data_IF_858360187025
#
_entry.id   IF_858360187025
#
_cell.length_a   1.000
_cell.length_b   1.000
_cell.length_c   1.000
_cell.angle_alpha   90.00
_cell.angle_beta   90.00
_cell.angle_gamma   90.00
#
_symmetry.space_group_name_H-M   'P 1'
#
loop_
_entity.id
_entity.type
_entity.pdbx_description
1 polymer ?
#
# COMPACT_ATOMS: atom_id res chain seq x y z
N UNK A 1 -6.22 -13.86 -2.82
CA UNK A 1 -6.39 -12.81 -4.14
C UNK A 1 -5.05 -12.07 -3.24
N UNK A 2 -5.04 -11.65 -1.69
CA UNK A 2 -3.61 -10.67 -2.00
C UNK A 2 -2.25 -11.05 -2.28
N UNK A 3 -1.76 -12.31 -2.77
CA UNK A 3 -0.42 -12.65 -2.90
C UNK A 3 -0.35 -12.52 -4.52
N UNK A 4 -1.60 -12.14 -5.12
CA UNK A 4 -1.31 -11.43 -6.83
C UNK A 4 -0.76 -10.31 -6.57
N UNK A 5 -1.26 -9.19 -5.70
CA UNK A 5 -0.52 -8.03 -5.40
C UNK A 5 0.73 -7.16 -4.85
N UNK A 6 1.38 -8.64 -4.50
CA UNK A 6 2.10 -8.64 -3.54
C UNK A 6 1.80 -8.19 -1.96
N UNK A 7 0.87 -8.49 -1.59
CA UNK A 7 0.21 -7.24 -0.51
C UNK A 7 -0.05 -8.60 0.81
N UNK A 8 0.84 -9.71 0.73
CA UNK A 8 0.86 -10.95 1.65
C UNK A 8 2.20 -10.68 2.71
N UNK A 9 0.83 -10.27 4.39
CA UNK A 9 1.82 -10.40 5.04
C UNK A 9 1.67 -11.75 5.94
N UNK A 10 2.74 -11.95 6.24
CA UNK A 10 2.75 -13.43 6.74
C UNK A 10 2.78 -13.57 8.21
N UNK A 11 1.50 -14.22 8.87
CA UNK A 11 1.37 -13.96 10.00
C UNK A 11 1.20 -12.87 10.97
N UNK A 12 0.87 -11.70 10.30
CA UNK A 12 0.65 -10.03 10.73
C UNK A 12 -0.69 -9.80 11.11
N UNK A 13 -1.81 -10.74 11.51
CA UNK A 13 -3.12 -10.96 12.08
C UNK A 13 -3.20 -10.70 13.62
N UNK A 14 -4.36 -10.61 14.16
CA UNK A 14 -4.13 -10.42 15.84
C UNK A 14 -3.85 -12.36 16.13
N UNK A 15 -4.60 -13.37 15.02
CA UNK A 15 -4.13 -14.66 15.88
C UNK A 15 -3.24 -15.50 15.23
N UNK A 16 -2.40 -14.78 14.21
CA UNK A 16 -1.21 -15.25 13.72
C UNK A 16 -1.91 -15.62 12.28
N UNK A 17 -2.47 -15.13 11.64
CA UNK A 17 -3.67 -15.37 10.13
C UNK A 17 -2.72 -14.40 9.05
N UNK A 18 -2.42 -14.87 7.77
CA UNK A 18 -1.91 -14.11 6.71
C UNK A 18 -3.11 -13.28 6.52
N UNK A 19 -2.65 -11.94 6.27
CA UNK A 19 -3.61 -10.25 6.18
C UNK A 19 -2.70 -9.87 4.96
N UNK A 20 -3.36 -8.59 4.84
CA UNK A 20 -2.92 -7.99 3.63
C UNK A 20 -2.05 -7.07 4.58
N UNK A 21 -1.03 -6.85 3.65
CA UNK A 21 -0.05 -5.51 4.39
C UNK A 21 -0.89 -4.18 4.30
N UNK A 22 -1.00 -3.11 4.56
CA UNK A 22 -1.56 -2.00 4.29
C UNK A 22 -0.68 -1.38 3.18
N UNK A 23 -0.96 -0.79 1.81
CA UNK A 23 -0.40 -0.19 0.94
C UNK A 23 -1.05 1.03 0.08
N UNK A 24 -0.61 1.55 -0.05
CA UNK A 24 -0.99 2.89 -0.68
C UNK A 24 -0.45 2.44 -2.53
N UNK A 25 -1.47 2.79 -3.18
CA UNK A 25 -1.15 2.99 -4.90
C UNK A 25 -1.50 4.45 -4.99
N UNK A 26 -0.67 4.71 -6.17
CA UNK A 26 -0.90 6.05 -6.89
C UNK A 26 -0.90 5.55 -8.57
N UNK A 27 -2.28 5.23 -9.08
CA UNK A 27 -2.79 5.19 -10.32
C UNK A 27 -2.56 6.01 -11.10
N UNK A 28 -2.36 6.17 -12.72
CA UNK A 28 -2.99 6.85 -13.52
C UNK A 28 -4.02 7.15 -14.42
N UNK A 29 -4.89 7.31 -15.33
CA UNK A 29 -5.90 7.17 -16.33
C UNK A 29 -5.31 5.89 -17.26
N UNK A 30 -3.72 5.74 -17.19
CA UNK A 30 -3.49 4.57 -17.89
C UNK A 30 -3.12 3.61 -17.33
N UNK A 31 -3.87 3.43 -16.02
CA UNK A 31 -3.63 2.23 -15.11
C UNK A 31 -2.34 1.91 -14.96
N UNK A 32 -1.60 2.79 -14.72
CA UNK A 32 0.17 2.54 -14.26
C UNK A 32 -0.07 2.97 -13.43
N UNK A 33 0.87 1.73 -12.04
CA UNK A 33 1.20 2.30 -10.92
C UNK A 33 2.58 3.07 -11.14
N UNK A 34 2.33 4.20 -11.04
CA UNK A 34 3.32 5.32 -10.59
C UNK A 34 4.36 5.44 -9.20
N UNK A 35 3.54 5.03 -8.10
CA UNK A 35 3.55 5.44 -6.70
C UNK A 35 3.37 4.36 -5.70
N UNK A 36 4.23 3.95 -5.02
CA UNK A 36 3.78 2.51 -3.62
C UNK A 36 4.46 2.92 -2.66
N UNK A 37 3.56 2.84 -1.60
CA UNK A 37 3.68 2.93 -0.50
C UNK A 37 4.00 1.37 0.42
N UNK A 38 4.33 0.84 1.23
CA UNK A 38 3.89 -0.31 1.97
C UNK A 38 4.87 0.18 3.54
N UNK A 39 3.36 -0.13 4.37
CA UNK A 39 4.14 -0.23 5.81
C UNK A 39 4.10 -1.78 6.47
N UNK A 40 5.53 -2.04 6.95
CA UNK A 40 5.82 -3.54 7.85
C UNK A 40 4.99 -3.49 9.11
N UNK A 41 3.91 -2.74 9.43
CA UNK A 41 2.93 -2.55 10.46
C UNK A 41 1.37 -2.36 10.36
N UNK A 42 0.80 -3.63 10.74
CA UNK A 42 -0.86 -3.12 9.94
C UNK A 42 -1.26 -1.80 11.03
N UNK A 43 -0.58 -1.75 11.76
CA UNK A 43 -1.23 -0.20 13.14
C UNK A 43 -0.80 1.26 12.38
N UNK A 44 -0.02 1.03 11.48
CA UNK A 44 1.01 2.23 10.87
C UNK A 44 -0.72 2.93 10.02
N UNK A 45 -1.37 3.88 10.13
CA UNK A 45 -2.23 4.33 9.30
C UNK A 45 -1.31 5.40 8.28
N UNK A 46 -1.46 4.99 6.95
CA UNK A 46 -1.02 5.61 5.63
C UNK A 46 -1.73 7.30 5.77
N UNK A 47 -0.86 7.96 5.78
CA UNK A 47 -0.92 9.74 5.72
C UNK A 47 -0.95 10.36 4.18
N UNK A 48 -1.93 10.60 3.89
CA UNK A 48 -2.42 11.48 2.89
C UNK A 48 -1.01 12.09 2.21
N UNK A 49 -0.95 13.12 3.34
CA UNK A 49 0.58 14.47 2.82
C UNK A 49 1.48 13.10 1.99
N UNK A 50 1.78 12.68 1.74
CA UNK A 50 3.10 12.02 1.65
C UNK A 50 2.36 11.05 -0.40
N UNK A 51 1.27 10.50 -0.33
CA UNK A 51 0.53 10.50 -1.59
C UNK A 51 0.20 11.95 -2.03
N UNK A 52 -0.26 12.95 -1.39
CA UNK A 52 -0.12 14.15 -2.12
C UNK A 52 0.90 14.97 -2.96
N UNK A 53 2.30 14.99 -2.18
CA UNK A 53 3.14 15.57 -2.67
C UNK A 53 3.67 14.30 -3.68
N UNK A 54 3.78 13.14 -3.92
CA UNK A 54 3.98 12.31 -5.74
C UNK A 54 3.17 12.74 -6.33
N UNK A 55 1.77 13.08 -5.84
CA UNK A 55 0.85 13.08 -7.15
C UNK A 55 1.58 14.95 -7.74
N UNK A 56 1.72 15.60 -6.54
CA UNK A 56 1.68 17.17 -7.24
C UNK A 56 3.38 17.12 -7.96
N UNK A 57 4.16 16.15 -7.98
CA UNK A 57 4.74 16.17 -8.85
C UNK A 57 4.87 15.37 -10.11
N UNK A 58 3.63 14.89 -10.80
CA UNK A 58 2.92 14.50 -12.01
C UNK A 58 2.64 15.86 -12.43
N UNK A 59 2.46 16.86 -12.61
CA UNK A 59 2.00 17.86 -13.00
C UNK A 59 3.01 18.74 -13.85
#
# INVERSE_FOLDING_TARGET
>A
MIRRYDLLHVGAGPEGDDVARPAEFLVDSSRVVLWVNFTADVRVRARADEMLAQAKKLR
#
